data_IF_172784240158
#
_entry.id   IF_172784240158
#
_cell.length_a   1.000
_cell.length_b   1.000
_cell.length_c   1.000
_cell.angle_alpha   90.00
_cell.angle_beta   90.00
_cell.angle_gamma   90.00
#
_symmetry.space_group_name_H-M   'P 1'
#
loop_
_entity.id
_entity.type
_entity.pdbx_description
1 polymer ?
#
# COMPACT_ATOMS: atom_id res chain seq x y z
N UNK A 1 -0.65 -8.76 20.64
CA UNK A 1 0.04 -7.49 20.84
C UNK A 1 -0.76 -6.54 20.76
N UNK A 2 -1.70 -5.73 21.51
CA UNK A 2 -2.18 -4.56 21.60
C UNK A 2 -2.51 -3.45 21.06
N UNK A 3 -2.09 -3.04 19.69
CA UNK A 3 -1.59 -1.27 19.30
C UNK A 3 -2.49 -0.27 19.20
N UNK A 4 -3.50 -0.73 19.81
CA UNK A 4 -4.96 0.18 19.01
C UNK A 4 -5.19 1.10 20.29
N UNK A 5 -4.50 1.34 21.30
CA UNK A 5 -4.92 1.85 22.77
C UNK A 5 -5.20 3.40 22.44
N UNK A 6 -4.39 4.05 21.34
CA UNK A 6 -4.41 5.60 21.95
C UNK A 6 -4.27 5.98 21.09
N UNK A 7 -5.20 5.55 20.10
CA UNK A 7 -5.81 6.30 18.58
C UNK A 7 -7.49 6.73 18.89
N UNK A 8 -7.45 8.05 18.72
CA UNK A 8 -9.09 8.66 19.43
C UNK A 8 -10.52 7.95 18.31
N UNK A 9 -11.06 7.31 19.01
CA UNK A 9 -12.44 6.41 19.12
C UNK A 9 -13.35 7.17 18.15
N UNK A 10 -13.49 8.59 17.96
CA UNK A 10 -14.56 8.51 16.95
C UNK A 10 -13.68 8.90 15.30
N UNK A 11 -12.48 9.04 15.24
CA UNK A 11 -11.83 8.33 14.15
C UNK A 11 -12.21 7.14 13.32
N UNK A 12 -12.63 6.36 13.86
CA UNK A 12 -12.36 4.27 13.44
C UNK A 12 -13.48 3.75 13.57
N UNK A 13 -14.77 4.44 12.66
CA UNK A 13 -16.38 3.67 12.74
C UNK A 13 -16.65 3.20 11.10
N UNK A 14 -15.98 3.61 10.18
CA UNK A 14 -16.99 3.24 9.30
C UNK A 14 -16.63 2.08 8.20
N UNK A 15 -17.04 0.90 8.92
CA UNK A 15 -17.59 -0.84 7.94
C UNK A 15 -17.58 -0.77 6.61
N UNK A 16 -18.37 0.88 6.02
CA UNK A 16 -17.95 0.87 4.23
C UNK A 16 -16.58 1.50 3.49
N UNK A 17 -16.67 0.45 2.19
CA UNK A 17 -15.21 1.35 1.97
C UNK A 17 -15.54 2.46 1.35
N UNK A 18 -17.07 3.07 1.48
CA UNK A 18 -17.34 4.04 0.66
C UNK A 18 -17.16 5.78 1.21
N UNK A 19 -17.78 5.18 3.16
CA UNK A 19 -17.44 6.58 4.04
C UNK A 19 -16.13 6.94 4.25
N UNK A 20 -14.88 6.56 4.12
CA UNK A 20 -13.91 6.63 4.63
C UNK A 20 -12.48 5.96 3.61
N UNK A 21 -11.76 6.29 2.20
CA UNK A 21 -10.72 5.60 2.08
C UNK A 21 -9.36 6.21 2.68
N UNK A 22 -9.27 6.51 3.62
CA UNK A 22 -7.80 7.11 3.93
C UNK A 22 -7.56 6.21 5.07
N UNK A 23 -6.60 5.40 5.17
CA UNK A 23 -6.00 4.58 6.53
C UNK A 23 -4.74 4.59 7.00
N UNK A 24 -4.83 4.79 8.36
CA UNK A 24 -3.97 5.37 9.14
C UNK A 24 -3.78 4.98 10.90
N UNK A 25 -2.61 4.57 10.96
CA UNK A 25 -2.48 3.49 12.01
C UNK A 25 -3.17 2.65 12.62
N UNK A 26 -3.85 2.03 11.47
CA UNK A 26 -4.83 0.29 11.60
C UNK A 26 -5.88 0.69 11.43
N UNK A 27 -6.48 1.72 11.02
CA UNK A 27 -7.95 2.05 10.95
C UNK A 27 -8.17 3.47 9.73
N UNK A 28 -9.26 3.38 9.30
CA UNK A 28 -9.70 4.24 8.57
C UNK A 28 -9.93 5.30 9.19
N UNK A 29 -10.11 6.78 8.31
CA UNK A 29 -9.77 8.18 8.78
C UNK A 29 -10.73 8.60 7.83
N UNK A 30 -11.49 9.50 8.43
CA UNK A 30 -12.45 10.65 7.58
C UNK A 30 -11.72 11.98 7.91
N UNK A 31 -11.48 12.63 6.67
CA UNK A 31 -10.87 14.19 6.20
C UNK A 31 -11.66 14.26 6.36
N UNK A 32 -11.59 15.82 6.36
CA UNK A 32 -12.65 16.88 6.39
C UNK A 32 -11.97 18.11 5.40
N UNK A 33 -10.76 18.49 5.63
CA UNK A 33 -9.93 20.04 5.81
C UNK A 33 -9.89 20.20 4.32
N UNK A 34 -9.39 19.08 3.64
CA UNK A 34 -8.95 19.36 1.89
C UNK A 34 -10.25 19.13 0.98
N UNK A 35 -9.61 19.57 -0.12
CA UNK A 35 -11.17 19.17 -1.38
C UNK A 35 -11.19 17.84 -1.88
N UNK A 36 -12.70 18.68 -1.83
CA UNK A 36 -13.70 17.35 -2.36
C UNK A 36 -13.44 17.04 -3.81
N UNK A 37 -13.09 16.26 -4.10
CA UNK A 37 -13.18 15.26 -5.71
C UNK A 37 -13.85 14.07 -6.06
N UNK A 38 -14.46 13.60 -6.59
CA UNK A 38 -15.28 12.68 -7.22
C UNK A 38 -14.26 11.46 -7.78
N UNK A 39 -14.51 9.82 -7.01
CA UNK A 39 -14.33 9.07 -7.78
C UNK A 39 -15.22 8.40 -8.50
N UNK A 40 -14.76 8.15 -9.73
CA UNK A 40 -16.04 7.83 -11.03
C UNK A 40 -15.78 6.65 -11.36
N UNK A 41 -16.84 5.58 -11.72
CA UNK A 41 -16.88 4.66 -12.45
C UNK A 41 -16.00 4.78 -14.13
N UNK A 42 -15.28 4.66 -14.75
CA UNK A 42 -14.78 4.82 -16.09
C UNK A 42 -15.80 4.45 -17.10
N UNK A 43 -16.48 3.32 -16.61
CA UNK A 43 -17.63 2.45 -17.62
C UNK A 43 -18.70 3.57 -18.02
N UNK A 44 -19.46 3.90 -17.00
CA UNK A 44 -20.73 5.16 -16.93
C UNK A 44 -20.43 6.03 -16.92
N UNK A 45 -19.65 6.25 -16.17
CA UNK A 45 -19.57 7.39 -15.67
C UNK A 45 -19.87 8.30 -14.41
N UNK A 46 -20.65 7.25 -13.36
CA UNK A 46 -21.41 7.59 -12.41
C UNK A 46 -20.51 8.20 -11.27
N UNK A 47 -20.57 8.60 -10.46
CA UNK A 47 -19.88 9.03 -9.23
C UNK A 47 -20.07 7.71 -8.16
N UNK A 48 -18.82 7.22 -8.26
CA UNK A 48 -18.90 6.49 -6.81
C UNK A 48 -19.04 6.55 -5.57
N UNK A 49 -18.27 7.52 -4.85
CA UNK A 49 -17.94 8.63 -3.99
C UNK A 49 -17.37 9.66 -3.84
N UNK A 50 -17.62 10.36 -3.06
CA UNK A 50 -16.28 11.91 -3.34
C UNK A 50 -15.21 11.52 -1.88
N UNK A 51 -14.63 11.90 -2.31
CA UNK A 51 -13.12 11.92 -1.21
C UNK A 51 -12.81 13.26 -1.22
N UNK A 52 -12.24 13.89 0.24
CA UNK A 52 -10.82 14.77 1.02
C UNK A 52 -10.15 13.95 -0.09
N UNK A 53 -9.62 14.99 -0.25
CA UNK A 53 -7.53 15.46 -0.73
C UNK A 53 -7.16 15.40 0.82
N UNK A 54 -6.17 14.89 0.91
CA UNK A 54 -4.99 14.63 1.92
C UNK A 54 -4.44 16.04 1.96
N UNK A 55 -4.46 16.96 3.74
CA UNK A 55 -3.76 18.10 3.34
C UNK A 55 -2.39 17.37 3.51
N UNK A 56 -1.66 19.03 3.81
CA UNK A 56 -0.54 18.63 4.24
C UNK A 56 -0.07 17.98 6.08
N UNK A 57 -1.21 18.49 6.55
CA UNK A 57 -0.88 18.31 7.76
C UNK A 57 -1.19 16.46 7.97
N UNK A 58 -2.18 16.03 7.44
CA UNK A 58 -2.87 14.66 7.29
C UNK A 58 -1.71 13.86 6.75
N UNK A 59 -0.77 14.25 5.83
CA UNK A 59 0.23 13.44 5.07
C UNK A 59 1.69 13.50 6.65
N UNK A 60 1.52 14.69 7.34
CA UNK A 60 2.95 14.97 8.29
C UNK A 60 2.08 14.01 9.37
N UNK A 61 0.98 13.84 9.76
CA UNK A 61 0.16 13.06 10.84
C UNK A 61 0.29 11.64 10.40
N UNK A 62 0.08 11.11 9.23
CA UNK A 62 0.22 9.89 8.65
C UNK A 62 1.70 9.12 9.04
N UNK A 63 3.16 10.15 8.53
CA UNK A 63 4.42 10.35 8.38
C UNK A 63 4.18 9.89 10.07
N UNK A 64 4.34 10.47 10.96
CA UNK A 64 4.41 10.55 12.25
C UNK A 64 3.85 9.56 13.12
N UNK A 65 3.01 8.77 12.38
CA UNK A 65 2.18 7.59 12.91
C UNK A 65 3.22 6.40 12.26
N UNK A 66 3.25 6.20 11.32
CA UNK A 66 4.48 5.41 10.38
C UNK A 66 5.84 5.31 10.94
N UNK A 67 6.58 6.45 11.57
CA UNK A 67 7.80 7.07 12.20
C UNK A 67 6.99 5.94 13.79
N UNK A 68 6.29 6.29 14.39
CA UNK A 68 6.18 5.52 15.72
C UNK A 68 5.89 3.89 15.56
N UNK A 69 5.46 3.62 14.41
CA UNK A 69 5.43 2.24 14.53
C UNK A 69 7.12 1.49 14.11
N UNK A 70 7.55 2.55 13.41
CA UNK A 70 8.78 1.63 12.81
C UNK A 70 9.36 0.76 13.40
N UNK A 71 9.85 1.41 14.87
CA UNK A 71 10.76 0.41 16.36
C UNK A 71 10.31 -1.09 16.16
N UNK A 72 9.08 -1.12 16.60
CA UNK A 72 8.56 -2.25 16.00
C UNK A 72 8.53 -3.64 15.58
N UNK A 73 8.33 -2.50 14.52
CA UNK A 73 8.30 -3.34 12.97
C UNK A 73 9.85 -4.06 13.34
N UNK A 74 10.48 -2.73 12.95
CA UNK A 74 12.03 -3.14 12.44
C UNK A 74 12.83 -4.17 13.31
N UNK A 75 12.27 -4.22 15.10
CA UNK A 75 12.74 -5.19 15.81
C UNK A 75 12.13 -6.54 15.66
N UNK A 76 11.59 -7.06 14.97
CA UNK A 76 10.51 -8.20 14.42
C UNK A 76 11.82 -9.24 13.65
N UNK A 77 11.88 -10.14 14.18
CA UNK A 77 12.53 -11.59 13.69
C UNK A 77 11.88 -11.46 12.24
N UNK A 78 13.14 -12.54 11.32
CA UNK A 78 13.05 -12.17 9.30
C UNK A 78 11.13 -13.15 9.61
N UNK A 79 11.08 -14.22 10.53
CA UNK A 79 10.08 -15.01 10.66
C UNK A 79 9.23 -14.55 11.11
N UNK A 80 8.81 -13.37 12.33
CA UNK A 80 7.64 -12.92 12.54
C UNK A 80 7.21 -12.18 10.99
N UNK A 81 7.99 -11.25 10.39
CA UNK A 81 7.63 -10.52 9.11
C UNK A 81 7.10 -11.23 8.17
N UNK A 82 7.46 -12.14 8.16
CA UNK A 82 7.41 -13.55 6.65
C UNK A 82 5.90 -13.59 7.19
N UNK A 83 5.65 -14.03 8.42
CA UNK A 83 4.22 -14.53 8.23
C UNK A 83 3.36 -13.69 8.42
N UNK A 84 3.68 -12.10 8.85
CA UNK A 84 2.36 -11.13 8.46
C UNK A 84 2.43 -11.35 6.58
N UNK A 85 3.14 -11.33 6.33
CA UNK A 85 3.39 -10.83 4.62
C UNK A 85 2.88 -12.65 3.83
N UNK A 86 2.34 -13.87 4.76
CA UNK A 86 2.24 -14.49 4.56
C UNK A 86 0.45 -14.68 4.54
N UNK A 87 0.32 -14.20 6.16
CA UNK A 87 -0.65 -14.27 6.50
C UNK A 87 -2.14 -13.13 5.48
N UNK A 88 -0.97 -12.11 4.99
CA UNK A 88 -1.55 -10.98 3.88
C UNK A 88 -1.97 -11.71 3.02
N UNK A 89 -0.90 -12.26 2.37
CA UNK A 89 -1.29 -12.99 1.17
C UNK A 89 -2.64 -14.48 0.85
N UNK A 90 -2.76 -14.89 2.07
CA UNK A 90 -3.34 -15.66 2.56
C UNK A 90 -5.23 -14.64 2.36
N UNK A 91 -5.20 -13.69 2.84
CA UNK A 91 -6.43 -12.67 3.14
C UNK A 91 -6.73 -12.31 1.56
N UNK A 92 -5.35 -12.16 0.55
CA UNK A 92 -5.73 -11.62 -0.69
C UNK A 92 -6.36 -12.40 -1.80
N UNK A 93 -5.70 -13.73 -1.03
CA UNK A 93 -6.39 -15.16 -1.96
C UNK A 93 -7.78 -15.46 -1.49
N UNK A 94 -8.07 -15.40 -0.15
CA UNK A 94 -9.48 -15.40 0.41
C UNK A 94 -10.71 -14.38 -0.32
N UNK A 95 -10.38 -13.10 -0.56
CA UNK A 95 -11.28 -11.78 -0.92
C UNK A 95 -11.10 -11.68 -2.70
N UNK A 96 -9.72 -12.04 -3.23
CA UNK A 96 -9.57 -12.09 -4.26
C UNK A 96 -10.55 -11.58 -5.57
N UNK A 97 -11.56 -12.35 -5.24
CA UNK A 97 -12.80 -11.97 -6.67
C UNK A 97 -13.36 -10.45 -6.01
N UNK A 98 -13.34 -10.35 -4.51
CA UNK A 98 -14.24 -9.06 -4.57
C UNK A 98 -13.52 -8.13 -4.82
N UNK A 99 -12.22 -8.07 -4.29
CA UNK A 99 -11.32 -7.26 -4.69
C UNK A 99 -10.90 -7.11 -6.31
N UNK A 100 -10.91 -8.19 -7.00
CA UNK A 100 -11.14 -8.26 -8.30
C UNK A 100 -11.77 -7.36 -9.10
N UNK A 101 -13.37 -7.35 -8.38
CA UNK A 101 -14.70 -6.89 -8.89
C UNK A 101 -14.48 -5.16 -8.93
N UNK A 102 -14.31 -4.51 -7.80
CA UNK A 102 -13.59 -3.38 -7.36
C UNK A 102 -12.72 -2.74 -8.34
N UNK A 103 -11.59 -3.19 -8.22
CA UNK A 103 -10.31 -2.71 -9.14
C UNK A 103 -11.20 -2.96 -10.70
N UNK A 104 -11.90 -3.59 -11.58
CA UNK A 104 -12.67 -3.63 -12.37
C UNK A 104 -13.44 -2.61 -12.34
N UNK A 105 -14.06 -2.47 -11.23
CA UNK A 105 -15.05 -0.86 -11.62
C UNK A 105 -14.58 0.97 -10.89
N UNK A 106 -13.19 0.56 -10.40
CA UNK A 106 -12.40 2.05 -10.06
C UNK A 106 -11.81 2.24 -11.51
N UNK A 107 -11.40 1.19 -12.22
CA UNK A 107 -10.20 1.32 -13.33
C UNK A 107 -10.92 1.05 -14.64
N UNK A 108 -11.94 0.16 -14.59
CA UNK A 108 -12.94 -0.02 -15.75
C UNK A 108 -12.03 -0.64 -16.81
N UNK A 109 -10.99 -1.85 -16.21
CA UNK A 109 -10.28 -2.71 -16.56
C UNK A 109 -11.28 -4.51 -16.87
N UNK A 110 -11.17 -5.37 -18.02
CA UNK A 110 -11.77 -6.03 -18.17
C UNK A 110 -11.27 -7.02 -16.67
N UNK A 111 -12.41 -7.56 -15.94
CA UNK A 111 -12.57 -8.56 -14.93
C UNK A 111 -11.50 -9.73 -15.08
N UNK A 112 -11.54 -10.19 -15.75
CA UNK A 112 -10.18 -11.32 -16.74
C UNK A 112 -8.14 -10.60 -15.98
N UNK A 113 -8.69 -9.49 -16.46
CA UNK A 113 -6.72 -8.38 -16.56
C UNK A 113 -7.05 -8.23 -15.00
N UNK A 114 -8.22 -7.52 -13.67
CA UNK A 114 -8.44 -7.56 -12.57
C UNK A 114 -7.89 -8.65 -11.65
N UNK A 115 -8.50 -9.99 -11.96
CA UNK A 115 -7.98 -10.94 -11.29
C UNK A 115 -6.25 -11.48 -11.13
N UNK A 116 -6.00 -11.02 -12.28
CA UNK A 116 -4.33 -11.80 -12.81
C UNK A 116 -3.51 -10.51 -12.10
N UNK A 117 -3.71 -9.34 -11.77
CA UNK A 117 -3.43 -8.41 -10.96
C UNK A 117 -3.63 -8.57 -9.35
N UNK A 118 -4.45 -8.81 -8.98
CA UNK A 118 -4.75 -9.53 -7.54
C UNK A 118 -3.51 -11.00 -7.19
N UNK A 119 -3.70 -11.47 -8.23
CA UNK A 119 -3.13 -13.01 -8.33
C UNK A 119 -1.45 -12.65 -8.16
N UNK A 120 -0.87 -11.35 -9.38
CA UNK A 120 -0.04 -11.21 -8.81
C UNK A 120 0.64 -10.35 -7.85
N UNK A 121 -0.16 -9.45 -7.24
CA UNK A 121 0.07 -9.12 -5.72
C UNK A 121 0.50 -10.26 -5.02
N UNK A 122 -0.91 -11.56 -4.63
CA UNK A 122 -0.42 -12.54 -4.25
C UNK A 122 0.63 -13.14 -3.95
N UNK A 123 1.58 -13.68 -5.26
CA UNK A 123 2.32 -14.00 -5.46
C UNK A 123 3.70 -13.31 -4.97
N UNK A 124 3.44 -11.69 -5.30
CA UNK A 124 4.29 -10.64 -4.65
C UNK A 124 4.68 -11.35 -2.99
N UNK A 125 3.83 -10.65 -2.88
CA UNK A 125 3.59 -11.00 -0.88
C UNK A 125 4.22 -12.34 -0.32
N UNK A 126 4.06 -13.63 -1.23
CA UNK A 126 4.51 -14.70 -1.01
C UNK A 126 5.97 -14.99 -1.63
N UNK A 127 6.23 -14.42 -2.54
CA UNK A 127 8.25 -14.31 -2.74
C UNK A 127 8.48 -13.73 -1.65
N UNK A 128 8.08 -12.24 -1.42
CA UNK A 128 8.90 -11.70 -0.66
C UNK A 128 8.77 -11.96 1.00
N UNK A 129 7.59 -12.85 1.68
CA UNK A 129 7.69 -13.57 2.56
C UNK A 129 8.88 -14.85 2.63
N UNK A 130 9.18 -14.74 1.81
CA UNK A 130 10.51 -16.16 1.66
C UNK A 130 11.85 -15.64 1.73
N UNK A 131 11.93 -14.64 0.81
CA UNK A 131 13.30 -13.99 0.13
C UNK A 131 14.04 -13.15 1.07
N UNK A 132 13.06 -12.54 2.11
CA UNK A 132 14.40 -11.74 3.33
C UNK A 132 15.03 -12.78 4.51
N UNK A 133 14.94 -14.38 4.59
CA UNK A 133 16.27 -14.99 4.52
C UNK A 133 17.48 -14.67 3.91
N UNK A 134 17.33 -14.57 2.72
CA UNK A 134 18.41 -13.99 1.77
C UNK A 134 19.05 -12.50 2.24
N UNK A 135 18.42 -11.78 3.27
CA UNK A 135 18.68 -10.23 3.45
C UNK A 135 19.62 -10.81 4.26
N UNK A 136 21.12 -10.83 4.54
CA UNK A 136 22.34 -11.18 4.90
C UNK A 136 23.11 -9.84 4.61
N UNK A 137 24.06 -9.53 5.60
CA UNK A 137 25.49 -9.17 6.00
C UNK A 137 26.23 -9.73 5.23
N UNK A 138 27.06 -9.20 4.83
CA UNK A 138 28.60 -9.99 4.48
C UNK A 138 29.62 -9.61 5.80
N UNK A 139 30.58 -10.54 5.93
CA UNK A 139 31.41 -10.75 6.65
C UNK A 139 32.86 -10.43 5.48
N UNK A 140 33.94 -8.96 5.94
CA UNK A 140 35.13 -8.97 5.73
C UNK A 140 36.32 -8.92 5.60
N UNK A 141 37.33 -10.03 5.52
CA UNK A 141 38.26 -10.09 5.73
C UNK A 141 39.18 -9.29 6.15
N UNK A 142 40.04 -8.55 7.15
CA UNK A 142 41.02 -7.51 7.07
C UNK A 142 42.29 -7.82 7.56
N UNK A 143 43.00 -8.55 7.62
CA UNK A 143 43.53 -9.46 8.46
C UNK A 143 43.21 -10.67 9.87
N UNK A 144 44.29 -10.08 10.90
CA UNK A 144 44.51 -11.54 11.87
C UNK A 144 43.30 -10.51 13.27
N UNK A 145 44.33 -9.13 12.97
CA UNK A 145 43.97 -8.60 14.24
C UNK A 145 42.51 -7.48 14.16
N UNK A 146 41.99 -7.73 12.77
CA UNK A 146 40.92 -6.89 12.52
C UNK A 146 39.56 -7.22 11.92
N UNK A 147 38.60 -6.69 12.50
CA UNK A 147 37.00 -7.27 11.63
C UNK A 147 36.27 -6.39 11.24
N UNK A 148 35.57 -7.20 10.21
CA UNK A 148 34.66 -5.91 9.52
C UNK A 148 33.51 -6.95 8.98
N UNK A 149 31.79 -6.09 9.19
CA UNK A 149 30.68 -6.88 8.54
C UNK A 149 29.79 -5.47 7.95
N UNK A 150 29.22 -6.01 7.31
CA UNK A 150 28.06 -4.97 7.14
C UNK A 150 26.65 -5.84 7.36
N UNK A 151 25.56 -4.55 7.40
CA UNK A 151 24.73 -4.91 8.11
C UNK A 151 23.44 -4.67 7.17
N UNK A 152 22.42 -5.09 6.40
CA UNK A 152 21.25 -4.72 6.10
C UNK A 152 20.35 -4.24 7.02
N UNK A 153 19.84 -2.81 6.68
CA UNK A 153 18.95 -2.07 7.60
C UNK A 153 18.23 -1.52 7.23
N UNK A 154 16.64 -1.32 7.62
CA UNK A 154 15.84 -0.88 7.04
C UNK A 154 15.93 0.98 6.94
N UNK A 155 15.82 1.33 5.36
CA UNK A 155 15.90 2.57 5.87
C UNK A 155 15.15 3.44 6.01
N UNK A 156 13.24 3.11 6.62
CA UNK A 156 12.77 3.67 7.77
C UNK A 156 11.28 3.95 6.99
N UNK A 157 11.09 5.42 7.22
CA UNK A 157 9.39 5.46 6.14
C UNK A 157 9.40 5.37 4.77
N UNK A 158 8.83 4.91 4.26
CA UNK A 158 8.86 4.70 2.22
C UNK A 158 7.41 5.34 1.99
N UNK A 159 7.57 6.61 1.26
CA UNK A 159 7.01 7.30 0.38
C UNK A 159 6.64 6.52 -0.93
N UNK A 160 5.54 6.08 -1.01
CA UNK A 160 4.91 4.97 -2.41
C UNK A 160 3.97 6.35 -3.09
N UNK A 161 4.25 6.33 -4.05
CA UNK A 161 3.27 6.90 -5.06
C UNK A 161 3.12 6.51 -6.48
N UNK A 162 1.42 5.84 -6.70
CA UNK A 162 1.29 5.33 -7.69
C UNK A 162 0.41 6.23 -8.94
N UNK A 163 0.77 5.98 -9.94
CA UNK A 163 0.07 6.40 -10.84
C UNK A 163 -1.60 5.68 -10.95
N UNK A 164 -2.58 7.30 -10.63
CA UNK A 164 -4.04 6.55 -11.09
C UNK A 164 -4.00 6.01 -12.59
N UNK A 165 -4.60 5.24 -12.58
CA UNK A 165 -5.14 4.36 -14.26
C UNK A 165 -6.26 4.85 -14.49
N UNK A 166 -5.92 6.23 -15.41
CA UNK A 166 -6.88 7.49 -15.88
C UNK A 166 -7.25 6.18 -17.18
N UNK A 167 -8.19 6.03 -17.20
CA UNK A 167 -8.93 5.40 -18.83
C UNK A 167 -8.32 6.42 -19.58
N UNK A 168 -8.07 6.18 -21.03
CA UNK A 168 -7.65 6.96 -21.83
C UNK A 168 -8.57 7.72 -22.56
N UNK A 169 -9.77 7.82 -22.20
CA UNK A 169 -11.28 8.53 -22.47
C UNK A 169 -11.19 9.77 -22.30
N UNK A 170 -10.08 10.72 -21.07
CA UNK A 170 -10.71 12.01 -21.36
C UNK A 170 -9.38 12.45 -22.36
N UNK A 171 -9.64 13.85 -22.80
CA UNK A 171 -9.06 13.93 -23.79
C UNK A 171 -7.39 14.63 -23.12
N UNK A 172 -6.68 14.49 -23.75
CA UNK A 172 -5.31 14.83 -22.95
C UNK A 172 -5.52 15.90 -22.49
N UNK A 173 -5.14 16.78 -21.74
CA UNK A 173 -4.39 17.97 -21.71
C UNK A 173 -3.51 17.94 -22.52
N UNK A 174 -3.13 19.07 -23.43
CA UNK A 174 -2.16 19.49 -24.25
C UNK A 174 -0.97 19.57 -23.04
N UNK A 175 -0.09 18.50 -22.95
CA UNK A 175 1.35 18.75 -22.48
C UNK A 175 2.14 19.23 -23.09
N UNK A 176 2.62 20.57 -23.22
CA UNK A 176 3.90 21.11 -23.87
C UNK A 176 5.23 20.01 -23.80
N UNK A 177 6.49 19.50 -24.61
CA UNK A 177 6.42 18.54 -24.39
C UNK A 177 8.06 19.14 -23.71
N UNK A 178 8.30 18.33 -22.56
CA UNK A 178 9.55 18.45 -22.26
C UNK A 178 10.41 16.98 -22.57
N UNK A 179 11.58 16.85 -22.63
CA UNK A 179 12.02 15.42 -23.54
C UNK A 179 12.31 14.56 -21.89
N UNK A 180 11.82 13.00 -21.55
CA UNK A 180 11.90 13.04 -20.48
C UNK A 180 13.45 11.25 -21.35
N UNK A 181 14.57 11.16 -20.29
CA UNK A 181 15.42 10.06 -20.73
C UNK A 181 14.72 8.72 -20.42
N UNK A 182 15.07 8.01 -20.50
CA UNK A 182 14.36 6.13 -21.29
C UNK A 182 14.76 5.68 -19.76
N UNK A 183 13.61 4.48 -20.04
CA UNK A 183 13.43 3.22 -19.12
C UNK A 183 13.14 3.51 -17.66
N UNK A 184 11.63 2.85 -17.65
CA UNK A 184 11.38 1.57 -16.45
C UNK A 184 10.03 1.60 -16.87
N UNK A 185 9.74 0.03 -17.14
CA UNK A 185 8.81 -0.65 -17.48
C UNK A 185 8.07 -1.18 -16.12
N UNK A 186 6.61 -1.36 -15.83
CA UNK A 186 6.15 -2.26 -15.09
C UNK A 186 6.38 -2.35 -13.23
N UNK A 187 5.39 -1.89 -12.65
CA UNK A 187 4.80 -2.70 -11.83
C UNK A 187 3.84 -2.19 -10.62
N UNK A 188 2.69 -2.32 -11.53
CA UNK A 188 1.33 -1.42 -11.43
C UNK A 188 0.12 -2.01 -10.92
N UNK A 189 0.47 -2.45 -9.19
CA UNK A 189 -0.77 -3.09 -8.46
C UNK A 189 -0.82 -2.65 -7.00
N UNK A 190 -1.18 -1.43 -6.37
CA UNK A 190 -0.91 -1.28 -5.12
C UNK A 190 -2.10 -0.07 -3.84
N UNK A 191 -3.21 -0.08 -5.25
CA UNK A 191 -4.32 0.46 -4.29
C UNK A 191 -5.26 0.53 -3.20
N UNK A 192 -5.91 -0.92 -3.08
CA UNK A 192 -6.67 -1.48 -2.49
C UNK A 192 -6.23 -2.63 -1.58
N UNK A 193 -4.95 -2.79 -1.46
CA UNK A 193 -4.53 -3.59 -0.48
C UNK A 193 -4.70 -3.45 0.93
N UNK A 194 -4.56 -1.97 1.29
CA UNK A 194 -4.50 -1.22 2.65
C UNK A 194 -5.67 -1.38 2.71
N UNK A 195 -6.64 -1.20 2.20
CA UNK A 195 -8.11 -1.33 3.01
C UNK A 195 -9.03 -2.51 3.67
N UNK A 196 -8.55 -3.66 3.23
CA UNK A 196 -9.43 -4.95 3.64
C UNK A 196 -8.65 -5.73 4.61
N UNK A 197 -7.07 -5.13 5.02
CA UNK A 197 -5.91 -6.14 6.19
C UNK A 197 -6.78 -5.93 7.36
N UNK A 198 -8.02 -5.45 7.37
CA UNK A 198 -8.61 -5.05 8.99
C UNK A 198 -9.67 -6.53 9.50
N UNK A 199 -10.23 -7.00 8.32
CA UNK A 199 -11.52 -7.91 8.18
C UNK A 199 -11.11 -9.58 8.90
N UNK A 200 -9.86 -9.50 8.92
CA UNK A 200 -9.20 -11.00 9.16
C UNK A 200 -7.71 -11.14 10.49
N UNK A 201 -7.38 -9.94 10.58
CA UNK A 201 -6.24 -10.18 12.08
C UNK A 201 -7.39 -10.09 13.05
N UNK A 202 -7.83 -11.03 13.87
CA UNK A 202 -8.33 -11.10 14.61
C UNK A 202 -7.53 -12.86 15.16
#
# INVERSE_FOLDING_TARGET
MRLTRHLNSKALDSKNVMDALHFVGGARVHLNAGQIFNVVEPRSGKTLTKCHAATPSDVSNAVNTAHKALPLWAAMSWTERSDVLRKTAKLLRKHCEEIARWESIDNGKPISEARMDVLSCIDTFSYYAGAGQSLVGQHIPLGQDRFAYTKREPLGVVGCIERAQRSKLRPKPRFVKQPAPHLYRHFDSCKLVQSFLRRSIR
#
